data_IF_677538027097
#
_entry.id   IF_677538027097
#
_cell.length_a   1.000
_cell.length_b   1.000
_cell.length_c   1.000
_cell.angle_alpha   90.00
_cell.angle_beta   90.00
_cell.angle_gamma   90.00
#
_symmetry.space_group_name_H-M   'P 1'
#
loop_
_entity.id
_entity.type
_entity.pdbx_description
1 polymer ?
#
# COMPACT_ATOMS: atom_id res chain seq x y z
N UNK A 1 -1.03 -2.32 -27.68
CA UNK A 1 -1.89 -2.09 -26.58
C UNK A 1 -1.52 -0.50 -26.34
N UNK A 2 -0.32 -0.22 -26.21
CA UNK A 2 0.14 1.42 -26.35
C UNK A 2 -0.66 2.00 -27.44
N UNK A 3 -1.89 2.39 -28.84
CA UNK A 3 -1.91 3.30 -29.25
C UNK A 3 -3.60 3.14 -28.74
N UNK A 4 -4.01 2.09 -27.97
CA UNK A 4 -5.45 2.43 -27.41
C UNK A 4 -5.03 2.83 -26.29
N UNK A 5 -4.04 2.67 -25.29
CA UNK A 5 -4.11 3.37 -23.95
C UNK A 5 -3.83 5.38 -24.16
N UNK A 6 -2.92 5.29 -25.30
CA UNK A 6 -2.81 7.01 -26.03
C UNK A 6 -3.81 7.33 -25.98
N UNK A 7 -5.09 6.88 -26.69
CA UNK A 7 -6.50 7.84 -26.98
C UNK A 7 -6.87 7.69 -25.33
N UNK A 8 -7.12 7.21 -24.97
CA UNK A 8 -7.05 7.78 -23.12
C UNK A 8 -6.67 8.47 -22.11
N UNK A 9 -5.33 8.63 -22.51
CA UNK A 9 -4.18 9.10 -22.19
C UNK A 9 -4.44 10.80 -22.60
N UNK A 10 -5.14 10.98 -24.08
CA UNK A 10 -5.48 12.14 -24.60
C UNK A 10 -6.39 12.76 -24.99
N UNK A 11 -7.48 11.97 -23.80
CA UNK A 11 -9.05 11.99 -23.80
C UNK A 11 -8.74 13.37 -22.44
N UNK A 12 -9.60 14.23 -22.54
CA UNK A 12 -10.21 15.03 -21.67
C UNK A 12 -10.86 14.17 -20.41
N UNK A 13 -10.25 15.36 -19.30
CA UNK A 13 -11.14 14.96 -17.80
C UNK A 13 -12.64 14.45 -18.08
N UNK A 14 -13.13 15.27 -18.43
CA UNK A 14 -14.82 14.67 -18.91
C UNK A 14 -15.36 13.95 -19.32
N UNK A 15 -14.22 13.55 -20.41
CA UNK A 15 -14.49 11.90 -21.45
C UNK A 15 -14.23 10.90 -20.34
N UNK A 16 -13.06 10.90 -19.86
CA UNK A 16 -12.00 9.93 -19.10
C UNK A 16 -13.63 9.93 -17.84
N UNK A 17 -14.40 10.79 -17.44
CA UNK A 17 -14.83 10.65 -16.04
C UNK A 17 -16.43 9.74 -17.03
N UNK A 18 -16.97 10.39 -17.91
CA UNK A 18 -17.91 10.04 -18.86
C UNK A 18 -17.45 8.16 -18.65
N UNK A 19 -16.30 8.09 -19.32
CA UNK A 19 -15.99 6.78 -19.28
C UNK A 19 -15.93 6.04 -18.35
N UNK A 20 -15.55 6.34 -17.55
CA UNK A 20 -15.60 5.56 -16.08
C UNK A 20 -16.68 5.38 -15.33
N UNK A 21 -17.46 6.24 -15.65
CA UNK A 21 -19.16 6.25 -14.99
C UNK A 21 -19.50 4.95 -15.66
N UNK A 22 -19.69 4.98 -16.90
CA UNK A 22 -20.13 4.11 -17.79
C UNK A 22 -19.27 2.72 -17.70
N UNK A 23 -18.11 2.15 -17.04
CA UNK A 23 -17.71 0.86 -16.77
C UNK A 23 -17.78 0.51 -15.77
N UNK A 24 -18.89 1.49 -14.60
CA UNK A 24 -18.85 1.08 -13.22
C UNK A 24 -20.55 0.91 -13.61
N UNK A 25 -20.95 0.72 -14.56
CA UNK A 25 -22.19 -0.19 -14.90
C UNK A 25 -21.77 -2.12 -14.03
N UNK A 26 -21.03 -2.98 -14.78
CA UNK A 26 -19.84 -3.79 -14.16
C UNK A 26 -19.88 -3.58 -12.78
N UNK A 27 -20.32 -4.70 -12.18
CA UNK A 27 -20.42 -4.80 -10.22
C UNK A 27 -18.54 -4.91 -10.23
N UNK A 28 -17.74 -5.72 -11.08
CA UNK A 28 -16.30 -5.68 -10.66
C UNK A 28 -15.88 -5.30 -10.74
N UNK A 29 -15.79 -4.26 -12.01
CA UNK A 29 -15.12 -2.77 -13.04
C UNK A 29 -15.11 -1.38 -11.52
N UNK A 30 -16.66 -1.67 -11.05
CA UNK A 30 -17.04 -0.55 -9.57
C UNK A 30 -16.55 -0.86 -8.46
N UNK A 31 -16.15 -1.91 -8.29
CA UNK A 31 -15.55 -2.34 -6.57
C UNK A 31 -14.13 -2.39 -6.89
N UNK A 32 -13.75 -2.70 -8.19
CA UNK A 32 -12.13 -1.92 -8.48
C UNK A 32 -12.00 -0.40 -8.45
N UNK A 33 -13.01 0.03 -8.77
CA UNK A 33 -12.67 1.30 -9.16
C UNK A 33 -12.58 2.33 -7.62
N UNK A 34 -13.34 1.84 -6.81
CA UNK A 34 -14.07 2.09 -5.39
C UNK A 34 -12.63 1.74 -4.72
N UNK A 35 -12.40 0.47 -4.60
CA UNK A 35 -10.78 0.30 -4.31
C UNK A 35 -9.63 1.34 -4.43
N UNK A 36 -9.52 1.54 -6.06
CA UNK A 36 -8.40 2.51 -6.09
C UNK A 36 -8.90 3.88 -5.92
N UNK A 37 -9.73 4.16 -5.68
CA UNK A 37 -10.36 5.66 -5.17
C UNK A 37 -9.55 5.78 -3.58
N UNK A 38 -10.07 4.85 -3.44
CA UNK A 38 -9.75 4.90 -1.42
C UNK A 38 -8.58 4.79 -1.41
N UNK A 39 -7.54 4.33 -2.02
CA UNK A 39 -6.30 4.36 -2.51
C UNK A 39 -5.46 5.29 -2.72
N UNK A 40 -5.89 6.26 -3.68
CA UNK A 40 -5.76 7.75 -3.99
C UNK A 40 -5.92 9.07 -3.35
N UNK A 41 -6.86 8.83 -2.36
CA UNK A 41 -7.72 10.25 -2.35
C UNK A 41 -6.38 10.35 -1.19
N UNK A 42 -5.92 9.44 -0.35
CA UNK A 42 -5.10 10.07 0.76
C UNK A 42 -3.90 11.24 0.14
N UNK A 43 -3.77 10.66 -1.10
CA UNK A 43 -1.98 11.70 -1.56
C UNK A 43 -2.45 12.37 -2.12
N UNK A 44 -3.87 12.36 -2.77
CA UNK A 44 -4.30 14.11 -3.06
C UNK A 44 -4.83 15.06 -1.96
N UNK A 45 -5.32 14.68 -1.30
CA UNK A 45 -5.30 15.66 0.12
C UNK A 45 -4.11 16.14 0.52
N UNK A 46 -3.25 15.01 1.08
CA UNK A 46 -1.66 15.52 0.97
C UNK A 46 -0.89 16.65 -0.17
N UNK A 47 -1.45 16.53 -1.28
CA UNK A 47 -0.47 16.63 -2.37
C UNK A 47 -1.29 18.72 -2.56
N UNK A 48 -2.76 18.92 -2.15
CA UNK A 48 -3.90 19.40 -2.37
C UNK A 48 -3.12 20.61 -1.37
N UNK A 49 -2.63 20.72 -0.62
CA UNK A 49 -1.87 21.65 0.25
C UNK A 49 -3.37 22.21 1.73
N UNK A 50 -2.67 23.07 2.32
CA UNK A 50 -3.72 23.10 3.37
C UNK A 50 -4.67 24.61 2.85
N UNK A 51 -5.98 24.86 2.85
CA UNK A 51 -6.60 25.64 2.13
C UNK A 51 -6.02 27.35 1.71
N UNK A 52 -5.22 27.52 2.67
CA UNK A 52 -4.79 28.75 3.02
C UNK A 52 -3.63 28.77 1.88
N UNK A 53 -2.55 27.50 1.01
CA UNK A 53 -1.60 27.93 -0.22
C UNK A 53 -2.88 27.57 -1.24
N UNK A 54 -3.70 27.44 -1.15
CA UNK A 54 -4.36 27.44 -2.55
C UNK A 54 -5.32 28.63 -3.00
N UNK A 55 -5.46 29.69 -2.03
CA UNK A 55 -5.70 30.86 -2.30
C UNK A 55 -4.94 32.19 -2.58
N UNK A 56 -3.72 32.14 -2.22
CA UNK A 56 -2.73 32.92 -2.36
C UNK A 56 -1.96 32.87 -4.22
N UNK A 57 -2.32 31.28 -4.67
CA UNK A 57 -1.52 31.52 -6.09
C UNK A 57 -3.25 30.73 -6.42
N UNK A 58 -3.78 31.78 -7.55
CA UNK A 58 -5.12 31.31 -8.18
C UNK A 58 -4.00 30.40 -9.44
N UNK A 59 -3.49 29.16 -9.02
CA UNK A 59 -2.81 28.31 -9.31
C UNK A 59 -3.84 27.26 -10.08
N UNK A 60 -4.36 27.36 -10.88
CA UNK A 60 -5.15 25.78 -11.72
C UNK A 60 -4.53 24.64 -11.04
N UNK A 61 -5.49 23.75 -10.43
CA UNK A 61 -5.30 22.35 -10.06
C UNK A 61 -3.77 22.08 -10.60
N UNK A 62 -2.79 21.56 -9.83
CA UNK A 62 -1.44 21.25 -10.39
C UNK A 62 -1.89 19.86 -10.95
N UNK A 63 -1.61 19.22 -11.65
CA UNK A 63 -1.88 18.22 -12.17
C UNK A 63 -0.92 17.24 -11.09
N UNK A 64 -1.66 16.56 -10.32
CA UNK A 64 -0.89 15.97 -9.35
C UNK A 64 -0.57 14.71 -9.90
N UNK A 65 1.17 14.85 -10.14
CA UNK A 65 1.67 13.04 -10.37
C UNK A 65 1.35 12.28 -10.08
N UNK A 66 0.47 11.47 -9.71
CA UNK A 66 -0.15 10.12 -9.23
C UNK A 66 -0.17 8.97 -10.63
N UNK A 67 0.33 7.82 -10.12
CA UNK A 67 0.22 6.60 -11.10
C UNK A 67 -0.33 5.70 -10.06
N UNK A 68 -0.57 4.62 -10.61
CA UNK A 68 -0.60 3.19 -9.77
C UNK A 68 -0.23 2.31 -10.56
N UNK A 69 0.71 1.73 -9.73
CA UNK A 69 1.37 0.72 -10.43
C UNK A 69 0.82 -0.89 -10.43
N UNK A 70 1.02 -1.37 -11.41
CA UNK A 70 0.10 -2.02 -11.96
C UNK A 70 0.73 -4.03 -11.38
N UNK A 71 1.48 -3.68 -10.59
CA UNK A 71 2.63 -4.84 -10.26
C UNK A 71 2.14 -4.99 -8.86
N UNK A 72 2.17 -4.35 -8.19
CA UNK A 72 1.93 -3.95 -6.85
C UNK A 72 0.44 -3.04 -5.92
N UNK A 73 0.28 -2.68 -7.30
CA UNK A 73 -1.25 -1.44 -6.83
C UNK A 73 -1.25 -0.59 -5.87
N UNK A 74 -0.27 -0.29 -5.47
CA UNK A 74 0.38 0.88 -4.78
C UNK A 74 0.27 2.09 -5.35
N UNK A 75 -0.18 3.51 -5.13
CA UNK A 75 0.28 4.63 -5.64
C UNK A 75 1.25 5.35 -5.24
N UNK A 76 1.75 5.69 -6.25
CA UNK A 76 3.11 6.59 -6.26
C UNK A 76 2.92 7.58 -7.28
N UNK A 77 4.39 8.77 -7.12
CA UNK A 77 4.47 9.80 -8.21
C UNK A 77 5.58 9.41 -8.83
N UNK A 78 5.24 9.77 -10.39
CA UNK A 78 6.08 9.11 -11.37
C UNK A 78 7.52 9.81 -10.90
N UNK A 79 7.36 11.13 -10.55
CA UNK A 79 8.64 11.94 -10.30
C UNK A 79 9.57 11.86 -9.07
N UNK A 80 8.89 10.55 -8.44
CA UNK A 80 9.26 10.04 -6.88
C UNK A 80 9.42 8.96 -6.78
N UNK A 81 10.03 8.60 -7.96
CA UNK A 81 9.74 6.36 -8.39
C UNK A 81 10.88 6.10 -8.53
N UNK A 82 11.67 5.70 -6.94
CA UNK A 82 13.25 5.58 -6.81
C UNK A 82 13.23 4.06 -7.22
N UNK A 83 15.02 3.81 -7.14
CA UNK A 83 15.05 1.74 -7.55
C UNK A 83 14.21 1.25 -6.14
N UNK A 84 14.06 0.17 -6.23
CA UNK A 84 13.48 -0.86 -5.17
C UNK A 84 12.39 -0.31 -4.44
N UNK A 85 11.54 0.73 -4.72
CA UNK A 85 10.38 0.94 -4.08
C UNK A 85 9.87 0.40 -4.47
N UNK A 86 9.17 -1.00 -5.16
CA UNK A 86 8.18 -1.68 -5.73
C UNK A 86 8.54 -3.28 -5.00
N UNK A 87 7.97 -3.40 -4.38
CA UNK A 87 7.75 -4.90 -3.74
C UNK A 87 6.51 -5.53 -4.45
N UNK A 88 6.72 -6.35 -5.54
CA UNK A 88 5.77 -7.19 -5.91
C UNK A 88 6.29 -8.84 -6.51
N UNK A 89 5.15 -9.53 -6.43
CA UNK A 89 5.02 -10.60 -7.03
C UNK A 89 5.07 -10.99 -8.59
N UNK A 90 6.19 -11.47 -9.03
CA UNK A 90 6.23 -11.91 -10.51
C UNK A 90 5.38 -13.24 -11.10
N UNK A 91 4.88 -14.09 -9.81
CA UNK A 91 4.16 -15.37 -9.99
C UNK A 91 2.83 -15.13 -10.53
N UNK A 92 2.09 -15.99 -10.52
CA UNK A 92 0.61 -15.94 -9.88
C UNK A 92 0.19 -16.74 -8.80
N UNK A 93 -0.50 -16.66 -8.03
CA UNK A 93 -1.38 -16.65 -6.73
C UNK A 93 -2.40 -18.30 -7.52
N UNK A 94 -1.69 -18.94 -6.79
CA UNK A 94 -2.44 -20.56 -6.54
C UNK A 94 -3.11 -20.93 -5.49
N UNK A 95 -4.09 -21.72 -5.08
CA UNK A 95 -4.78 -22.37 -4.26
C UNK A 95 -3.49 -23.01 -3.43
N UNK A 96 -3.56 -23.14 -2.18
CA UNK A 96 -2.70 -24.07 -1.31
C UNK A 96 -3.79 -25.57 -0.93
N UNK A 97 -3.91 -26.40 -1.68
CA UNK A 97 -4.67 -27.76 -1.31
C UNK A 97 -4.04 -28.54 -0.19
N UNK A 98 -2.81 -28.36 0.23
CA UNK A 98 -2.18 -28.99 1.34
C UNK A 98 -2.31 -28.54 2.27
N UNK A 99 -1.98 -27.17 2.71
CA UNK A 99 -2.06 -26.22 3.89
C UNK A 99 -3.42 -26.48 4.55
N UNK A 100 -4.09 -27.10 5.80
CA UNK A 100 -4.66 -26.86 6.70
C UNK A 100 -6.04 -26.00 6.80
N UNK A 101 -5.56 -24.90 6.02
CA UNK A 101 -6.65 -23.38 5.87
C UNK A 101 -7.52 -23.92 5.39
N UNK A 102 -7.70 -24.55 4.28
CA UNK A 102 -9.10 -24.89 3.37
C UNK A 102 -9.12 -26.42 4.14
N UNK A 103 -9.07 -27.22 5.20
CA UNK A 103 -9.48 -28.11 5.93
C UNK A 103 -11.29 -28.44 6.18
N UNK A 104 -11.39 -27.68 6.63
CA UNK A 104 -12.52 -27.00 7.14
C UNK A 104 -13.88 -26.59 5.97
N UNK A 105 -13.49 -26.36 4.41
CA UNK A 105 -13.97 -25.77 3.21
C UNK A 105 -14.55 -27.12 2.50
N UNK A 106 -15.47 -27.34 2.31
CA UNK A 106 -16.20 -28.08 1.85
C UNK A 106 -17.10 -27.36 0.53
N UNK A 107 -16.27 -28.07 -0.37
CA UNK A 107 -16.45 -27.39 -1.58
C UNK A 107 -18.40 -27.34 -2.07
N UNK A 108 -18.77 -28.66 -1.91
CA UNK A 108 -20.08 -28.82 -2.31
C UNK A 108 -21.24 -27.84 -1.58
N UNK A 109 -20.40 -27.60 -0.16
CA UNK A 109 -21.05 -26.28 0.90
C UNK A 109 -21.11 -25.10 0.40
N UNK A 110 -19.71 -24.71 0.31
CA UNK A 110 -19.43 -23.29 0.36
C UNK A 110 -18.87 -22.77 -1.35
N UNK A 111 -18.69 -23.92 -2.59
CA UNK A 111 -18.23 -23.09 -3.22
C UNK A 111 -17.07 -23.46 -3.93
N UNK A 112 -16.26 -23.17 -5.30
CA UNK A 112 -14.81 -23.67 -5.37
C UNK A 112 -14.34 -22.71 -4.41
N UNK A 113 -13.27 -23.17 -4.26
CA UNK A 113 -12.18 -22.51 -3.28
C UNK A 113 -11.29 -21.69 -4.39
N UNK A 114 -10.93 -22.03 -5.54
CA UNK A 114 -10.01 -21.66 -6.66
C UNK A 114 -10.71 -20.47 -7.69
N UNK A 115 -11.31 -19.38 -6.65
CA UNK A 115 -11.34 -17.82 -7.33
C UNK A 115 -11.25 -16.81 -7.00
N UNK A 116 -11.30 -15.80 -7.92
CA UNK A 116 -10.68 -14.52 -8.01
C UNK A 116 -11.24 -14.19 -6.77
N UNK A 117 -12.74 -14.09 -6.51
CA UNK A 117 -13.20 -13.80 -5.21
C UNK A 117 -12.34 -14.49 -3.73
N UNK A 118 -12.21 -15.21 -3.76
CA UNK A 118 -11.20 -16.05 -2.81
C UNK A 118 -10.13 -15.15 -2.43
N UNK A 119 -9.32 -15.61 -3.56
CA UNK A 119 -8.26 -14.96 -3.84
C UNK A 119 -8.07 -13.56 -2.96
N UNK A 120 -9.00 -12.77 -3.38
CA UNK A 120 -9.21 -11.28 -2.85
C UNK A 120 -9.51 -11.15 -1.48
N UNK A 121 -10.31 -12.34 -0.68
CA UNK A 121 -10.87 -12.39 0.52
C UNK A 121 -10.00 -12.81 1.35
N UNK A 122 -9.42 -14.08 1.45
CA UNK A 122 -8.63 -14.93 1.91
C UNK A 122 -7.46 -15.17 1.34
N UNK A 123 -6.34 -14.28 0.76
CA UNK A 123 -5.16 -14.40 0.21
C UNK A 123 -4.39 -15.35 1.16
N UNK A 124 -4.59 -15.45 2.16
CA UNK A 124 -3.62 -16.75 3.53
C UNK A 124 -3.70 -18.03 2.92
N UNK A 125 -4.84 -18.21 2.32
CA UNK A 125 -5.37 -19.54 2.11
C UNK A 125 -4.41 -19.71 0.35
N UNK A 126 -4.01 -18.73 -0.34
CA UNK A 126 -3.07 -18.98 -1.07
C UNK A 126 -1.56 -18.66 -1.11
N UNK A 127 -1.06 -19.16 -2.22
CA UNK A 127 0.50 -18.95 -1.79
C UNK A 127 1.08 -18.32 -3.50
N UNK A 128 2.21 -17.68 -3.71
CA UNK A 128 2.54 -17.18 -4.77
C UNK A 128 3.86 -18.44 -5.62
N UNK A 129 3.40 -18.83 -6.41
CA UNK A 129 4.31 -19.55 -7.27
C UNK A 129 5.77 -18.89 -7.46
N UNK A 130 6.41 -17.73 -7.57
CA UNK A 130 7.58 -17.47 -8.11
C UNK A 130 8.25 -17.63 -6.60
N UNK A 131 7.71 -17.39 -5.12
CA UNK A 131 8.57 -18.07 -3.68
C UNK A 131 8.06 -18.47 -2.56
N UNK A 132 6.87 -19.55 -2.79
CA UNK A 132 6.01 -20.23 -2.07
C UNK A 132 5.50 -19.22 -0.70
N UNK A 133 5.42 -18.03 -1.08
CA UNK A 133 5.03 -17.30 0.35
C UNK A 133 3.64 -17.51 0.36
N UNK A 134 2.79 -16.69 1.21
CA UNK A 134 1.23 -16.51 1.46
C UNK A 134 1.07 -15.78 0.87
N UNK A 135 -0.29 -15.85 -0.16
CA UNK A 135 -0.89 -14.57 -0.83
C UNK A 135 -0.71 -13.45 -0.27
N UNK A 136 -1.04 -12.92 1.12
CA UNK A 136 -1.01 -11.89 1.70
C UNK A 136 0.39 -11.30 2.03
N UNK A 137 1.44 -11.98 2.31
CA UNK A 137 3.29 -11.88 1.99
C UNK A 137 3.15 -10.75 0.97
N UNK A 138 4.26 -10.27 1.71
CA UNK A 138 4.69 -8.65 0.50
C UNK A 138 5.69 -9.33 -0.82
N UNK A 139 5.87 -8.11 -1.89
CA UNK A 139 6.69 -9.03 -2.77
C UNK A 139 7.88 -9.46 -2.97
N UNK A 140 7.86 -10.98 -2.98
CA UNK A 140 9.39 -11.46 -2.90
C UNK A 140 10.94 -10.54 -4.32
N UNK A 141 9.81 -10.01 -5.36
CA UNK A 141 10.97 -8.73 -6.00
C UNK A 141 10.83 -7.21 -6.08
N UNK A 142 12.11 -6.70 -6.14
CA UNK A 142 12.02 -4.72 -5.93
C UNK A 142 12.42 -4.61 -7.40
N UNK A 143 11.85 -3.54 -7.59
CA UNK A 143 11.79 -2.93 -8.50
C UNK A 143 11.34 -1.07 -8.77
N UNK A 144 11.06 -0.74 -9.90
CA UNK A 144 10.41 0.34 -9.52
C UNK A 144 8.89 0.18 -9.73
N UNK A 145 8.12 1.26 -9.89
CA UNK A 145 6.56 1.38 -9.62
C UNK A 145 6.53 1.62 -11.27
N UNK A 146 5.39 0.70 -11.64
CA UNK A 146 5.22 0.73 -13.18
C UNK A 146 3.46 1.01 -13.71
N UNK A 147 3.46 2.12 -14.62
CA UNK A 147 1.91 2.13 -14.16
C UNK A 147 1.23 1.94 -15.61
N UNK A 148 1.92 1.30 -16.58
CA UNK A 148 1.06 0.74 -17.72
C UNK A 148 1.35 -0.57 -17.62
N UNK A 149 0.88 -1.52 -18.35
CA UNK A 149 1.08 -3.01 -18.02
C UNK A 149 1.71 -3.77 -19.43
N UNK A 150 2.51 -3.16 -20.15
CA UNK A 150 3.12 -3.53 -21.31
C UNK A 150 5.15 -3.64 -20.81
N UNK A 151 5.42 -2.21 -20.31
CA UNK A 151 6.66 -2.73 -19.37
C UNK A 151 6.42 -3.83 -17.91
N UNK A 152 5.54 -4.12 -17.64
CA UNK A 152 5.08 -4.63 -15.64
C UNK A 152 5.56 -6.24 -15.81
N UNK A 153 5.44 -6.87 -16.86
CA UNK A 153 6.34 -8.31 -17.25
C UNK A 153 7.65 -8.71 -18.29
N UNK A 154 7.86 -7.77 -18.77
CA UNK A 154 9.36 -7.78 -20.05
C UNK A 154 10.85 -7.77 -19.60
N UNK A 155 11.58 -8.61 -18.95
CA UNK A 155 13.21 -8.36 -19.20
C UNK A 155 13.76 -7.37 -18.62
N UNK A 156 13.82 -6.85 -17.58
CA UNK A 156 14.70 -6.20 -17.02
C UNK A 156 15.36 -7.00 -16.39
N UNK A 157 16.53 -8.47 -16.62
CA UNK A 157 17.16 -9.14 -16.56
C UNK A 157 18.48 -7.79 -16.14
N UNK A 158 18.90 -6.87 -15.44
CA UNK A 158 20.17 -6.23 -15.52
C UNK A 158 20.86 -7.38 -14.31
N UNK A 159 21.42 -8.27 -14.82
CA UNK A 159 22.47 -9.04 -13.90
C UNK A 159 23.53 -8.32 -12.90
N UNK A 160 23.25 -7.73 -11.77
CA UNK A 160 24.37 -7.66 -11.21
C UNK A 160 24.99 -9.15 -10.25
N UNK A 161 25.74 -9.62 -11.06
CA UNK A 161 26.61 -10.58 -11.13
C UNK A 161 28.26 -9.85 -10.73
N UNK A 162 28.36 -8.76 -9.74
CA UNK A 162 29.76 -8.42 -9.35
C UNK A 162 30.33 -9.45 -7.85
N UNK A 163 30.67 -10.56 -8.49
CA UNK A 163 31.66 -11.25 -7.81
C UNK A 163 33.21 -10.32 -7.98
N UNK A 164 32.90 -9.41 -6.47
CA UNK A 164 34.59 -8.82 -6.24
C UNK A 164 35.07 -10.20 -5.47
N UNK A 165 35.74 -10.69 -6.67
CA UNK A 165 37.13 -11.76 -6.68
C UNK A 165 38.15 -10.46 -5.57
N UNK A 166 38.82 -10.54 -4.66
CA UNK A 166 40.15 -10.01 -4.15
C UNK A 166 41.31 -10.19 -4.70
N UNK A 167 42.24 -9.22 -5.68
CA UNK A 167 43.80 -9.53 -5.82
C UNK A 167 44.50 -9.61 -4.71
N UNK A 168 45.21 -10.84 -4.10
CA UNK A 168 46.11 -10.63 -3.44
C UNK A 168 47.13 -10.37 -4.02
N UNK A 169 48.14 -8.72 -4.10
CA UNK A 169 48.86 -8.42 -4.52
C UNK A 169 50.38 -8.65 -4.06
N UNK A 170 51.34 -9.13 -4.50
CA UNK A 170 52.74 -9.45 -3.23
C UNK A 170 53.44 -8.11 -3.57
N UNK A 171 54.35 -8.03 -2.34
CA UNK A 171 55.49 -6.67 -2.29
C UNK A 171 55.81 -6.56 -3.67
N UNK A 172 56.72 -5.06 -3.50
CA UNK A 172 57.19 -4.61 -4.67
C UNK A 172 57.57 -3.58 -4.64
N UNK A 173 58.81 -3.58 -3.10
CA UNK A 173 59.75 -2.78 -3.03
C UNK A 173 60.46 -1.96 -3.80
N UNK A 174 60.79 -0.12 -3.87
CA UNK A 174 61.82 0.92 -3.83
C UNK A 174 61.48 1.85 -3.91
N UNK A 175 61.81 2.41 -2.45
CA UNK A 175 63.22 3.30 -2.76
C UNK A 175 62.72 5.13 -2.95
N UNK A 176 62.63 6.04 -2.04
CA UNK A 176 63.59 7.38 -2.28
C UNK A 176 62.83 8.87 -2.91
N UNK A 177 62.71 9.20 -1.97
CA UNK A 177 62.89 11.00 -2.64
C UNK A 177 62.01 11.78 -1.43
N UNK A 178 62.71 12.20 -0.74
CA UNK A 178 62.90 13.48 0.27
C UNK A 178 62.01 14.70 -0.01
N UNK A 179 61.46 15.28 0.73
CA UNK A 179 61.47 16.59 1.04
C UNK A 179 60.45 17.48 2.13
N UNK A 180 61.47 17.93 3.82
CA UNK A 180 60.90 18.98 4.18
C UNK A 180 59.62 19.64 4.53
N UNK A 181 59.01 19.93 5.16
CA UNK A 181 58.86 21.67 5.54
C UNK A 181 57.52 21.96 6.54
N UNK A 182 57.85 22.12 7.79
CA UNK A 182 56.60 23.25 8.39
C UNK A 182 55.54 22.47 9.25
N UNK A 183 55.47 22.00 10.32
CA UNK A 183 55.15 23.04 11.38
C UNK A 183 53.97 23.88 11.91
N UNK A 184 53.60 22.95 12.90
CA UNK A 184 52.85 23.93 14.04
C UNK A 184 51.81 24.68 14.40
N UNK A 185 50.76 24.87 15.33
CA UNK A 185 49.88 25.63 15.44
C UNK A 185 48.66 24.73 15.45
N UNK A 186 47.61 24.62 16.32
CA UNK A 186 46.64 24.87 17.51
C UNK A 186 45.79 26.32 17.20
N UNK A 187 44.88 25.90 17.41
CA UNK A 187 43.94 26.53 18.42
C UNK A 187 42.77 26.16 18.74
N UNK A 188 42.25 26.36 19.68
CA UNK A 188 41.14 25.98 20.29
C UNK A 188 39.88 27.07 20.24
N UNK A 189 38.70 27.13 20.36
CA UNK A 189 37.74 27.91 19.50
C UNK A 189 36.15 27.36 20.60
N UNK A 190 35.58 26.75 21.44
CA UNK A 190 34.44 27.41 22.40
C UNK A 190 33.99 28.22 21.03
N UNK A 191 32.80 28.13 21.48
CA UNK A 191 31.54 29.55 22.18
C UNK A 191 30.00 28.82 21.52
N UNK A 192 29.63 28.75 23.64
CA UNK A 192 28.18 28.14 23.81
C UNK A 192 27.34 29.46 23.30
N UNK A 193 26.07 29.14 23.77
CA UNK A 193 25.39 29.87 24.08
C UNK A 193 23.72 30.37 22.72
N UNK A 194 22.74 29.97 22.95
CA UNK A 194 22.09 30.34 24.24
C UNK A 194 20.35 30.03 24.02
N UNK A 195 19.92 29.36 25.09
CA UNK A 195 18.71 28.95 25.45
C UNK A 195 17.71 29.86 25.51
N UNK A 196 16.95 29.58 24.19
CA UNK A 196 15.45 30.49 24.14
C UNK A 196 14.47 29.54 24.87
N UNK A 197 13.94 30.37 26.27
CA UNK A 197 12.92 29.74 26.93
C UNK A 197 11.68 30.68 26.76
N UNK A 198 10.93 30.52 25.97
CA UNK A 198 9.41 31.44 25.64
C UNK A 198 8.53 30.73 26.40
N UNK A 199 8.15 30.79 27.77
CA UNK A 199 7.35 30.97 28.24
C UNK A 199 5.74 31.79 27.99
N UNK A 200 4.47 30.72 27.57
CA UNK A 200 3.35 31.73 27.14
C UNK A 200 2.48 31.30 28.43
N UNK A 201 2.43 31.96 29.06
CA UNK A 201 1.42 31.87 30.04
C UNK A 201 -0.39 32.01 29.56
N UNK A 202 -1.51 30.95 30.09
CA UNK A 202 -2.42 30.37 29.46
C UNK A 202 -3.90 31.90 29.42
N UNK A 203 -4.23 31.56 28.89
CA UNK A 203 -5.95 32.35 29.56
C UNK A 203 -7.04 31.14 28.73
N UNK A 204 -7.40 30.97 30.05
CA UNK A 204 -8.62 29.96 30.21
C UNK A 204 -9.97 30.75 29.88
N UNK A 205 -11.01 30.56 29.06
CA UNK A 205 -12.41 30.90 28.56
C UNK A 205 -13.37 29.72 28.66
N UNK A 206 -13.71 29.67 29.94
CA UNK A 206 -15.20 29.00 30.03
C UNK A 206 -15.98 29.35 29.01
N UNK A 207 -17.11 28.99 28.56
CA UNK A 207 -18.53 29.03 28.14
C UNK A 207 -19.32 28.14 28.11
N UNK A 208 -19.89 28.08 29.36
CA UNK A 208 -20.76 27.16 29.45
C UNK A 208 -22.19 28.11 28.74
N UNK A 209 -22.83 27.54 27.93
CA UNK A 209 -24.27 28.13 27.81
C UNK A 209 -25.39 26.52 27.14
N UNK A 210 -26.49 26.68 27.96
CA UNK A 210 -27.70 25.41 28.27
C UNK A 210 -28.49 25.88 27.43
N UNK A 211 -29.24 25.17 26.88
CA UNK A 211 -30.28 25.26 25.77
C UNK A 211 -30.92 24.28 25.41
N UNK A 212 -31.97 23.50 25.82
CA UNK A 212 -32.49 22.75 25.49
C UNK A 212 -33.51 22.98 23.88
N UNK A 213 -33.83 21.85 23.44
CA UNK A 213 -35.30 21.44 22.84
C UNK A 213 -35.15 20.32 22.27
N UNK A 214 -35.88 19.43 22.62
CA UNK A 214 -36.72 18.46 22.39
C UNK A 214 -37.41 18.00 20.76
N UNK A 215 -36.63 16.55 20.35
CA UNK A 215 -37.51 16.60 19.02
C UNK A 215 -38.11 14.90 19.36
N UNK A 216 -39.27 14.32 19.11
CA UNK A 216 -39.59 13.41 19.75
C UNK A 216 -40.18 12.38 18.90
N UNK A 217 -39.43 11.00 18.49
CA UNK A 217 -39.65 9.70 17.93
C UNK A 217 -40.56 9.86 16.65
N UNK A 218 -40.17 8.74 15.87
CA UNK A 218 -40.92 7.55 15.85
C UNK A 218 -39.80 6.97 14.57
N UNK A 219 -40.17 5.08 14.38
CA UNK A 219 -39.70 4.42 13.40
C UNK A 219 -38.27 4.23 13.39
N UNK A 220 -37.86 2.59 14.34
CA UNK A 220 -37.85 1.31 13.59
C UNK A 220 -37.23 1.08 12.72
N UNK A 221 -36.06 0.75 12.32
CA UNK A 221 -35.78 -0.08 11.61
C UNK A 221 -34.66 -1.04 12.46
N UNK A 222 -34.94 -2.50 12.35
CA UNK A 222 -33.84 -3.33 13.04
C UNK A 222 -32.76 -3.44 11.68
N UNK A 223 -31.45 -3.30 12.79
CA UNK A 223 -30.54 -3.95 12.00
C UNK A 223 -29.83 -5.07 12.60
N UNK A 224 -29.98 -6.70 11.88
CA UNK A 224 -29.21 -7.61 12.45
C UNK A 224 -27.65 -7.34 12.84
N UNK A 225 -27.36 -7.24 14.21
CA UNK A 225 -26.01 -7.46 14.53
C UNK A 225 -25.64 -8.89 14.04
N UNK A 226 -24.25 -8.72 13.23
CA UNK A 226 -23.82 -10.04 13.53
C UNK A 226 -23.51 -11.10 14.79
N UNK A 227 -23.98 -12.19 14.52
CA UNK A 227 -23.94 -13.14 15.82
C UNK A 227 -22.27 -13.58 15.66
N UNK A 228 -21.76 -13.35 16.99
CA UNK A 228 -20.45 -13.95 17.05
C UNK A 228 -20.36 -15.53 17.29
N UNK A 229 -20.26 -16.57 16.15
CA UNK A 229 -20.19 -17.56 16.91
C UNK A 229 -20.05 -18.47 17.81
N UNK A 230 -21.04 -18.76 18.92
CA UNK A 230 -20.75 -18.88 20.31
C UNK A 230 -20.09 -20.61 20.08
N UNK A 231 -19.24 -20.96 20.36
CA UNK A 231 -18.63 -22.35 21.11
C UNK A 231 -20.11 -23.07 21.97
N UNK A 232 -20.37 -23.70 21.30
CA UNK A 232 -21.36 -24.84 22.55
C UNK A 232 -20.96 -25.90 22.64
N UNK A 233 -21.17 -26.17 24.01
CA UNK A 233 -20.75 -27.63 24.49
C UNK A 233 -21.57 -28.93 24.81
N UNK A 234 -21.23 -29.78 24.20
CA UNK A 234 -22.25 -30.64 24.25
C UNK A 234 -22.69 -31.10 25.39
N UNK A 235 -23.88 -31.20 25.83
CA UNK A 235 -24.79 -32.17 26.82
C UNK A 235 -25.30 -32.96 25.95
N UNK A 236 -24.74 -34.53 26.45
CA UNK A 236 -25.10 -35.59 26.31
C UNK A 236 -26.26 -36.15 27.27
N UNK A 237 -27.49 -36.54 25.95
CA UNK A 237 -28.56 -37.12 27.25
C UNK A 237 -28.66 -38.34 26.00
N UNK A 238 -28.20 -39.60 26.28
CA UNK A 238 -28.85 -40.54 26.10
C UNK A 238 -30.14 -41.00 26.05
N UNK A 239 -31.20 -41.61 25.41
CA UNK A 239 -32.47 -42.32 25.86
C UNK A 239 -32.54 -43.52 24.61
N UNK A 240 -32.18 -44.97 25.29
CA UNK A 240 -32.27 -46.10 24.71
C UNK A 240 -33.82 -46.11 25.12
N UNK A 241 -34.43 -46.34 24.07
CA UNK A 241 -35.64 -46.84 23.91
C UNK A 241 -36.37 -47.18 22.18
N UNK A 242 -35.93 -48.50 21.88
CA UNK A 242 -36.93 -48.88 20.89
C UNK A 242 -36.44 -50.02 19.82
N UNK A 243 -36.12 -51.44 20.17
CA UNK A 243 -37.21 -52.36 19.60
C UNK A 243 -36.66 -53.36 18.54
N UNK A 244 -35.89 -54.06 18.33
CA UNK A 244 -36.10 -55.25 17.79
C UNK A 244 -34.57 -56.29 18.08
#
# INVERSE_FOLDING_TARGET
MLEQMRALYCASDSAVRAILIALCDDRATRLKALELLDRVQPLAKHMAGTPESAILLGKRRQDVDMAICVQCTKVFSEKNNARKQCLYHSGEMQCDYDDDYWADHEEDQFGVIDTDEMRADQPEGFTWTCCHKRGDEEGCKRGRHQSNPDWSKKGAEQSESESESEPEDEDGDKGDGDEEGDEEGDEEGDEEDEEDEDEDEGEEHDNESDGTDNFQVAAETTTEVAQPYRTSTKRKAQDDLRSA
#
